data_IF_997881828704
#
_entry.id   IF_997881828704
#
_cell.length_a   1.000
_cell.length_b   1.000
_cell.length_c   1.000
_cell.angle_alpha   90.00
_cell.angle_beta   90.00
_cell.angle_gamma   90.00
#
_symmetry.space_group_name_H-M   'P 1'
#
loop_
_entity.id
_entity.type
_entity.pdbx_description
1 polymer ?
#
# COMPACT_ATOMS: atom_id res chain seq x y z
N UNK A 1 42.95 27.57 -0.17
CA UNK A 1 41.19 27.39 0.39
C UNK A 1 40.50 27.34 -0.15
N UNK A 2 39.77 26.60 -0.71
CA UNK A 2 38.65 26.16 -0.39
C UNK A 2 37.25 25.07 0.16
N UNK A 3 36.51 25.16 0.72
CA UNK A 3 35.57 23.83 0.68
C UNK A 3 35.35 23.07 -0.27
N UNK A 4 34.73 21.96 -0.20
CA UNK A 4 33.37 21.23 -0.05
C UNK A 4 33.46 19.74 -0.82
N UNK A 5 33.49 18.72 0.62
CA UNK A 5 32.32 17.37 0.18
C UNK A 5 32.58 17.00 -0.51
N UNK A 6 33.54 15.31 0.28
CA UNK A 6 33.45 14.13 -0.06
C UNK A 6 32.22 13.69 -0.13
N UNK A 7 31.71 12.69 -0.51
CA UNK A 7 31.09 11.43 -1.02
C UNK A 7 29.88 11.34 -0.97
N UNK A 8 29.81 11.27 -2.58
CA UNK A 8 29.00 9.81 -2.75
C UNK A 8 27.88 9.22 -2.20
N UNK A 9 26.61 9.50 -2.39
CA UNK A 9 25.45 8.70 -2.19
C UNK A 9 24.11 9.18 -2.63
N UNK A 10 24.08 10.31 -3.94
CA UNK A 10 22.76 10.47 -4.46
C UNK A 10 21.95 8.77 -4.71
N UNK A 11 20.91 8.70 -3.82
CA UNK A 11 19.69 7.99 -3.48
C UNK A 11 19.04 8.06 -5.05
N UNK A 12 19.72 8.15 -6.11
CA UNK A 12 18.81 7.82 -7.36
C UNK A 12 17.67 6.66 -7.01
N UNK A 13 16.90 7.45 -7.04
CA UNK A 13 15.37 6.61 -7.09
C UNK A 13 15.21 6.12 -8.33
N UNK A 14 16.15 4.61 -8.58
CA UNK A 14 15.62 3.97 -9.37
C UNK A 14 14.34 3.28 -9.61
N UNK A 15 13.55 3.50 -10.83
CA UNK A 15 11.80 3.50 -10.72
C UNK A 15 12.21 1.41 -10.88
N UNK A 16 12.15 0.93 -10.02
CA UNK A 16 12.08 -1.21 -9.71
C UNK A 16 10.01 -0.76 -10.55
N UNK A 17 10.14 -0.53 -11.91
CA UNK A 17 9.42 -1.12 -12.62
C UNK A 17 9.58 -2.33 -12.86
N UNK A 18 8.89 -3.41 -12.53
CA UNK A 18 7.94 -4.70 -13.10
C UNK A 18 9.00 -5.97 -12.99
N UNK A 19 8.82 -6.60 -11.30
CA UNK A 19 8.53 -8.32 -11.27
C UNK A 19 7.56 -8.70 -10.32
N UNK A 20 6.44 -8.58 -11.04
CA UNK A 20 5.54 -9.31 -10.68
C UNK A 20 4.82 -10.31 -11.88
N UNK A 21 5.55 -11.09 -12.65
CA UNK A 21 4.96 -12.14 -13.45
C UNK A 21 3.50 -12.68 -12.47
N UNK A 22 2.42 -12.84 -13.22
CA UNK A 22 1.63 -13.73 -13.61
C UNK A 22 1.17 -15.04 -12.56
N UNK A 23 0.26 -14.61 -11.39
CA UNK A 23 -0.77 -15.18 -11.24
C UNK A 23 -1.28 -14.27 -9.97
N UNK A 24 -3.03 -14.48 -10.06
CA UNK A 24 -3.88 -14.21 -9.37
C UNK A 24 -4.31 -12.63 -9.36
N UNK A 25 -5.63 -12.04 -9.24
CA UNK A 25 -6.15 -10.83 -9.40
C UNK A 25 -5.90 -10.26 -7.88
N UNK A 26 -4.80 -10.01 -7.43
CA UNK A 26 -4.95 -10.06 -6.79
C UNK A 26 -4.87 -8.14 -6.24
N UNK A 27 -5.71 -7.32 -5.76
CA UNK A 27 -5.67 -6.11 -5.63
C UNK A 27 -4.52 -5.48 -4.51
N UNK A 28 -3.57 -4.58 -5.65
CA UNK A 28 -2.18 -3.88 -4.62
C UNK A 28 -2.28 -2.49 -4.44
N UNK A 29 -2.10 -1.51 -3.45
CA UNK A 29 -2.02 0.14 -2.75
C UNK A 29 -0.50 -0.39 -3.00
N UNK A 30 -0.46 1.04 -2.75
CA UNK A 30 0.57 2.06 -2.54
C UNK A 30 0.81 2.72 -1.13
N UNK A 31 1.36 2.11 -0.39
CA UNK A 31 1.89 3.42 1.54
C UNK A 31 2.68 3.64 1.38
N UNK A 32 2.80 4.67 2.35
CA UNK A 32 4.04 5.60 2.29
C UNK A 32 4.45 5.70 3.83
N UNK A 33 5.69 5.37 3.87
CA UNK A 33 6.24 4.46 5.07
C UNK A 33 6.38 6.70 5.73
N UNK A 34 5.74 6.38 7.13
CA UNK A 34 5.83 8.09 7.59
C UNK A 34 7.50 8.39 8.17
N UNK A 35 8.42 7.13 8.56
CA UNK A 35 9.76 7.17 8.85
C UNK A 35 10.34 7.69 7.62
N UNK A 36 10.37 7.57 6.64
CA UNK A 36 11.54 8.05 5.80
C UNK A 36 10.46 8.34 4.51
N UNK A 37 9.17 8.89 4.54
CA UNK A 37 8.73 9.06 3.10
C UNK A 37 8.65 8.22 1.80
N UNK A 38 9.57 7.18 2.12
CA UNK A 38 9.20 6.34 1.10
C UNK A 38 7.99 5.46 0.82
N UNK A 39 7.96 4.97 -0.57
CA UNK A 39 6.23 4.25 -0.85
C UNK A 39 6.73 3.13 -1.19
N UNK A 40 6.10 1.87 -0.74
CA UNK A 40 5.83 0.46 -0.72
C UNK A 40 4.74 -0.05 -1.40
N UNK A 41 4.49 -1.46 -1.92
CA UNK A 41 3.34 -2.13 -2.71
C UNK A 41 3.12 -2.81 -1.86
N UNK A 42 1.70 -2.74 -1.36
CA UNK A 42 1.19 -3.87 -0.60
C UNK A 42 0.19 -4.90 -1.16
N UNK A 43 -0.40 -5.86 -1.00
CA UNK A 43 -1.26 -6.70 -1.72
C UNK A 43 -2.56 -6.61 -0.50
N UNK A 44 -3.34 -6.44 -1.25
CA UNK A 44 -5.02 -6.25 -0.38
C UNK A 44 -5.69 -7.25 0.14
N UNK A 45 -5.69 -7.47 1.17
CA UNK A 45 -6.72 -9.07 1.44
C UNK A 45 -8.15 -8.81 1.75
N UNK A 46 -8.52 -7.17 2.01
CA UNK A 46 -9.96 -6.88 2.48
C UNK A 46 -9.83 -5.46 2.55
N UNK A 47 -10.55 -4.95 1.49
CA UNK A 47 -10.86 -3.24 1.64
C UNK A 47 -12.62 -2.87 2.21
N UNK A 48 -12.72 -2.07 3.33
CA UNK A 48 -13.54 -1.32 4.00
C UNK A 48 -13.58 -0.27 3.83
N UNK A 49 -14.49 1.04 3.81
CA UNK A 49 -14.29 2.10 4.57
C UNK A 49 -13.67 2.11 6.07
N UNK A 50 -14.42 1.15 6.83
CA UNK A 50 -13.92 1.31 8.23
C UNK A 50 -12.37 0.27 8.01
N UNK A 51 -12.13 -0.14 7.94
CA UNK A 51 -10.50 -1.41 7.46
C UNK A 51 -10.30 -1.72 6.32
N UNK A 52 -9.05 -1.57 6.09
CA UNK A 52 -8.10 -2.33 4.89
C UNK A 52 -7.31 -3.33 5.45
N UNK A 53 -7.10 -4.34 5.43
CA UNK A 53 -5.90 -5.71 5.48
C UNK A 53 -5.28 -5.46 4.39
N UNK A 54 -3.82 -5.52 4.83
CA UNK A 54 -2.93 -5.52 3.91
C UNK A 54 -1.76 -6.48 4.03
N UNK A 55 -1.49 -7.04 2.74
CA UNK A 55 0.32 -7.77 3.26
C UNK A 55 1.57 -7.02 3.15
N UNK A 56 2.02 -6.92 3.47
CA UNK A 56 3.43 -6.27 3.12
C UNK A 56 4.41 -8.05 2.89
N UNK A 57 5.02 -8.16 1.85
CA UNK A 57 5.98 -9.18 1.82
C UNK A 57 5.78 -10.15 1.31
N UNK A 58 6.48 -10.83 -0.10
CA UNK A 58 6.52 -12.19 -0.39
C UNK A 58 6.61 -13.49 -0.16
N UNK A 59 5.65 -14.81 0.14
CA UNK A 59 6.53 -16.05 1.04
C UNK A 59 6.47 -15.47 2.73
N UNK A 60 7.07 -16.32 2.99
CA UNK A 60 7.34 -16.83 4.85
C UNK A 60 7.33 -15.67 5.57
N UNK A 61 7.66 -14.75 5.02
CA UNK A 61 7.83 -13.36 6.16
C UNK A 61 7.17 -12.29 5.29
N UNK A 62 5.41 -12.77 5.52
CA UNK A 62 4.46 -11.80 5.06
C UNK A 62 4.07 -11.56 6.09
N UNK A 63 3.99 -10.21 6.13
CA UNK A 63 3.05 -10.03 7.47
C UNK A 63 2.13 -9.11 7.30
N UNK A 64 1.06 -9.67 7.65
CA UNK A 64 -0.62 -8.77 7.47
C UNK A 64 -0.53 -7.36 8.46
N UNK A 65 -0.99 -6.39 8.35
CA UNK A 65 -1.46 -5.29 8.66
C UNK A 65 -3.04 -4.75 8.45
N UNK A 66 -3.07 -4.36 9.40
CA UNK A 66 -4.62 -3.50 9.43
C UNK A 66 -4.27 -2.18 9.79
N UNK A 67 -4.82 -1.38 8.33
CA UNK A 67 -4.72 0.21 8.06
C UNK A 67 -6.16 0.53 8.62
N UNK A 68 -6.26 1.57 9.45
CA UNK A 68 -7.82 2.19 10.26
C UNK A 68 -7.33 3.65 9.67
N UNK A 69 -8.78 4.29 9.48
CA UNK A 69 -9.15 5.41 9.09
C UNK A 69 -8.03 6.35 10.15
N UNK A 70 -7.33 7.13 9.38
CA UNK A 70 -7.03 8.45 10.16
C UNK A 70 -8.03 9.05 11.00
N UNK A 71 -7.37 10.12 12.29
CA UNK A 71 -8.72 10.97 12.45
C UNK A 71 -9.00 12.33 11.62
N UNK A 72 -7.99 12.65 10.81
CA UNK A 72 -8.42 13.58 9.60
C UNK A 72 -9.50 12.86 8.76
N UNK A 73 -9.79 11.94 8.14
CA UNK A 73 -10.46 11.08 7.64
C UNK A 73 -9.83 11.37 6.05
N UNK A 74 -8.59 11.58 5.58
CA UNK A 74 -7.42 11.79 4.57
C UNK A 74 -7.16 11.02 4.03
N UNK A 75 -7.02 9.40 5.16
CA UNK A 75 -6.16 8.36 4.61
C UNK A 75 -6.36 7.44 5.87
N UNK A 76 -6.00 6.26 5.45
CA UNK A 76 -5.91 5.29 6.40
C UNK A 76 -4.29 5.20 7.12
N UNK A 77 -3.93 4.95 8.06
CA UNK A 77 -2.50 4.26 9.03
C UNK A 77 -2.52 3.42 9.79
N UNK A 78 -1.90 2.26 9.44
CA UNK A 78 -1.41 1.33 10.24
C UNK A 78 -0.02 1.14 10.49
N UNK A 79 0.18 -0.04 11.45
CA UNK A 79 1.80 -0.51 12.15
C UNK A 79 2.56 -1.64 11.14
N UNK A 80 3.61 -1.26 10.95
CA UNK A 80 4.15 -2.90 10.40
C UNK A 80 5.67 -3.11 10.58
N UNK A 81 6.16 -3.74 10.74
CA UNK A 81 7.31 -4.52 11.50
C UNK A 81 8.12 -3.02 12.27
N UNK A 82 7.35 -2.38 12.96
CA UNK A 82 7.61 -1.62 14.35
C UNK A 82 7.50 -0.10 13.21
N UNK A 83 7.22 0.30 12.02
CA UNK A 83 7.31 0.96 11.67
C UNK A 83 5.68 1.81 10.79
N UNK A 84 5.15 3.07 11.03
CA UNK A 84 3.99 3.61 10.74
C UNK A 84 3.89 3.69 8.77
N UNK A 85 2.44 2.93 8.58
CA UNK A 85 2.38 3.10 6.84
C UNK A 85 0.94 4.35 7.06
N UNK A 86 0.82 4.51 5.51
CA UNK A 86 -0.13 5.75 5.27
C UNK A 86 -0.85 4.99 4.11
N UNK A 87 -1.43 5.27 3.79
CA UNK A 87 -2.33 5.05 2.58
C UNK A 87 -3.04 6.37 2.46
N UNK A 88 -2.75 6.95 0.94
CA UNK A 88 -3.53 8.21 0.84
C UNK A 88 -4.77 8.13 0.21
N UNK A 89 -5.67 7.58 0.47
CA UNK A 89 -7.03 7.88 0.15
C UNK A 89 -8.03 7.76 1.53
N UNK A 90 -9.01 8.59 1.05
CA UNK A 90 -10.24 8.81 2.14
C UNK A 90 -11.01 7.56 1.79
N UNK A 91 -11.61 8.01 3.10
CA UNK A 91 -12.98 6.49 3.79
C UNK A 91 -13.74 6.82 2.74
N UNK A 92 -14.19 7.66 2.03
CA UNK A 92 -15.70 8.56 0.89
C UNK A 92 -14.71 8.09 -0.50
N UNK A 93 -13.67 8.18 -0.89
CA UNK A 93 -13.42 8.00 -1.92
C UNK A 93 -12.65 6.15 -2.10
N UNK A 94 -12.76 5.36 -0.78
CA UNK A 94 -12.72 4.08 -1.11
C UNK A 94 -13.84 3.36 -0.82
N UNK A 95 -15.41 4.17 -0.28
CA UNK A 95 -16.81 3.38 -0.42
C UNK A 95 -16.76 3.94 -2.09
N UNK A 96 -16.97 4.98 -2.51
CA UNK A 96 -17.13 5.49 -4.04
C UNK A 96 -16.44 4.33 -5.02
N UNK A 97 -15.08 3.75 -4.37
CA UNK A 97 -14.61 2.70 -5.62
C UNK A 97 -15.15 1.58 -5.32
N UNK A 98 -15.48 0.63 -3.90
CA UNK A 98 -16.15 -0.32 -3.66
C UNK A 98 -17.64 -0.34 -4.47
N UNK A 99 -18.23 0.88 -4.49
CA UNK A 99 -19.66 1.27 -4.91
C UNK A 99 -19.40 0.88 -6.32
N UNK A 100 -18.34 1.32 -6.80
CA UNK A 100 -17.95 1.08 -8.17
C UNK A 100 -17.35 -0.36 -8.61
N UNK A 101 -16.91 -0.61 -7.98
CA UNK A 101 -16.23 -1.96 -8.42
C UNK A 101 -17.51 -3.29 -7.87
N UNK A 102 -18.22 -2.78 -6.81
CA UNK A 102 -19.92 -3.54 -6.49
C UNK A 102 -20.46 -4.22 -7.26
N UNK A 103 -19.74 -5.12 -7.84
CA UNK A 103 -20.68 -6.47 -8.73
C UNK A 103 -21.25 -7.51 -7.99
N UNK A 104 -22.49 -7.36 -7.61
CA UNK A 104 -23.58 -8.32 -7.21
C UNK A 104 -23.46 -9.24 -8.96
N UNK A 105 -22.60 -8.83 -9.67
CA UNK A 105 -23.09 -9.16 -11.30
C UNK A 105 -21.87 -9.39 -12.12
N UNK A 106 -20.32 -9.73 -11.65
CA UNK A 106 -19.30 -10.03 -12.51
C UNK A 106 -19.22 -11.07 -12.22
N UNK A 107 -19.25 -12.77 -12.08
CA UNK A 107 -18.47 -14.14 -12.64
C UNK A 107 -19.13 -14.71 -10.83
N UNK A 108 -19.62 -15.88 -10.30
CA UNK A 108 -20.38 -16.85 -10.60
C UNK A 108 -18.73 -17.87 -10.75
N UNK A 109 -18.94 -18.66 -9.40
CA UNK A 109 -18.42 -19.85 -8.98
C UNK A 109 -17.89 -20.27 -10.28
N UNK A 110 -16.66 -20.72 -11.06
CA UNK A 110 -17.18 -21.80 -12.21
C UNK A 110 -17.26 -23.05 -11.34
N UNK A 111 -18.13 -24.01 -11.64
CA UNK A 111 -18.38 -25.12 -11.05
C UNK A 111 -17.58 -26.42 -12.13
#
# INVERSE_FOLDING_TARGET
MRPRFDGLLVYTVHPIRRIFSSMSDAETITVRMTANGDTTEVTVLRKRPELIQVVLGKGVHSVQCDLTPTRNGLGYAGKVMGREIVYEKSPDAVKAELDRLDPKLRRSRPG
#
